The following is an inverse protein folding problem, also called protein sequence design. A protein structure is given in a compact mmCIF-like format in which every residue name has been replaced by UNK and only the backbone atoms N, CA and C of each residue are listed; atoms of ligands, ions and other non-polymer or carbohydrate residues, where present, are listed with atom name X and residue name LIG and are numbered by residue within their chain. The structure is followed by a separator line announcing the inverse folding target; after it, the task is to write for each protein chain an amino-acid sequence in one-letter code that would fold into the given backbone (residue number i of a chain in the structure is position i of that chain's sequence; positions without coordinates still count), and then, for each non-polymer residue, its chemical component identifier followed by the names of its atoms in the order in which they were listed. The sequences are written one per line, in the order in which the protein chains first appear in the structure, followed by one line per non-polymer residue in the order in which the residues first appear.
data_IF_605292214268
#
_entry.id   IF_605292214268
#
_cell.length_a   1.000
_cell.length_b   1.000
_cell.length_c   1.000
_cell.angle_alpha   90.00
_cell.angle_beta   90.00
_cell.angle_gamma   90.00
#
_symmetry.space_group_name_H-M   'P 1'
#
loop_
_entity.id
_entity.type
_entity.pdbx_description
1 polymer ?
#
# COMPACT_ATOMS: atom_id res chain seq x y z
N UNK A 1 14.14 -5.53 -8.66
CA UNK A 1 14.61 -6.98 -8.05
C UNK A 1 14.26 -6.91 -6.41
N UNK A 2 14.41 -5.96 -5.71
CA UNK A 2 13.85 -5.83 -4.45
C UNK A 2 12.97 -6.37 -3.64
N UNK A 3 11.70 -6.28 -4.08
CA UNK A 3 10.36 -7.22 -3.71
C UNK A 3 10.78 -8.73 -4.08
N UNK A 4 11.52 -9.31 -4.67
CA UNK A 4 11.93 -10.65 -4.36
C UNK A 4 11.68 -11.77 -3.16
N UNK A 5 11.95 -10.42 -2.14
CA UNK A 5 12.39 -11.42 -0.23
C UNK A 5 10.62 -11.35 0.10
N UNK A 6 10.61 -11.88 0.78
CA UNK A 6 9.48 -11.87 1.52
C UNK A 6 9.82 -10.92 2.79
N UNK A 7 8.63 -10.27 2.86
CA UNK A 7 9.59 -8.92 3.83
C UNK A 7 9.77 -9.80 5.40
N UNK A 8 9.10 -11.06 5.66
CA UNK A 8 9.41 -11.50 6.70
C UNK A 8 10.70 -12.23 7.41
N UNK A 9 11.55 -12.55 6.10
CA UNK A 9 12.50 -13.54 6.23
C UNK A 9 13.89 -12.33 6.42
N UNK A 10 13.70 -11.23 5.36
CA UNK A 10 14.15 -9.97 5.26
C UNK A 10 14.43 -9.26 6.73
N UNK A 11 12.91 -9.29 7.04
CA UNK A 11 13.47 -8.79 9.04
C UNK A 11 13.45 -9.34 10.02
N UNK A 12 13.73 -10.86 9.88
CA UNK A 12 14.74 -11.93 10.53
C UNK A 12 16.16 -11.81 10.51
N UNK A 13 16.68 -11.25 8.78
CA UNK A 13 17.88 -11.38 9.02
C UNK A 13 18.48 -10.34 9.49
N UNK A 14 17.96 -9.10 9.25
CA UNK A 14 18.58 -7.52 9.74
C UNK A 14 18.54 -7.51 11.60
N UNK A 15 17.30 -7.87 11.65
CA UNK A 15 17.34 -7.85 13.41
C UNK A 15 18.36 -9.37 14.01
N UNK A 16 18.68 -10.23 13.65
CA UNK A 16 19.75 -10.53 14.06
C UNK A 16 20.96 -9.88 13.76
N UNK A 17 20.88 -9.29 12.94
CA UNK A 17 22.68 -8.49 13.13
C UNK A 17 22.69 -7.12 13.99
N UNK A 18 21.87 -6.99 14.37
CA UNK A 18 21.73 -5.19 15.04
C UNK A 18 21.98 -5.24 16.36
N UNK A 19 21.98 -6.54 16.86
CA UNK A 19 22.61 -6.30 17.91
C UNK A 19 21.61 -6.35 19.16
N UNK A 20 21.51 -5.96 20.84
CA UNK A 20 20.45 -6.58 21.75
C UNK A 20 20.83 -4.49 22.53
N UNK A 21 19.57 -4.45 22.54
CA UNK A 21 18.82 -2.91 23.13
C UNK A 21 18.10 -2.62 23.06
N UNK A 22 17.02 -1.60 23.82
CA UNK A 22 15.50 -1.51 24.26
C UNK A 22 14.90 -0.44 22.56
N UNK A 23 16.29 -0.34 21.94
CA UNK A 23 15.54 0.18 20.22
C UNK A 23 15.84 -0.28 19.43
N UNK A 24 16.79 -1.19 19.62
CA UNK A 24 17.26 -1.98 18.34
C UNK A 24 16.70 -2.90 17.53
N UNK A 25 15.44 -3.38 17.87
CA UNK A 25 14.54 -4.02 16.78
C UNK A 25 13.79 -3.29 16.52
N UNK A 26 13.32 -1.79 16.76
CA UNK A 26 12.49 -0.93 16.37
C UNK A 26 13.39 -0.26 15.15
N UNK A 27 14.84 -0.52 15.27
CA UNK A 27 15.43 0.90 14.31
C UNK A 27 15.92 -0.52 13.09
N UNK A 28 15.95 -1.75 13.32
CA UNK A 28 16.20 -2.55 12.50
C UNK A 28 15.00 -3.01 11.52
N UNK A 29 13.55 -2.71 12.07
CA UNK A 29 12.64 -2.90 11.25
C UNK A 29 12.18 -1.86 10.79
N UNK A 30 12.89 -0.22 11.13
CA UNK A 30 12.67 0.62 10.56
C UNK A 30 12.90 0.75 9.14
N UNK A 31 14.42 0.27 9.06
CA UNK A 31 15.04 0.28 8.01
C UNK A 31 14.74 -0.55 6.66
N UNK A 32 14.36 -1.77 7.26
CA UNK A 32 13.72 -2.56 6.06
C UNK A 32 12.14 -1.78 6.02
N UNK A 33 11.61 -1.40 6.52
CA UNK A 33 9.85 -0.70 6.84
C UNK A 33 10.31 0.61 5.56
N UNK A 34 11.53 1.00 5.76
CA UNK A 34 11.19 2.13 4.90
C UNK A 34 11.39 2.26 3.45
N UNK A 35 12.24 1.27 2.60
CA UNK A 35 12.30 1.09 1.29
C UNK A 35 11.47 0.98 0.49
N UNK A 36 10.48 -0.59 1.02
CA UNK A 36 9.12 -0.04 0.19
C UNK A 36 8.29 1.14 -0.22
N UNK A 37 7.73 1.82 1.27
CA UNK A 37 7.27 3.13 1.41
C UNK A 37 8.12 4.01 0.33
N UNK A 38 9.47 4.22 0.74
CA UNK A 38 10.17 5.45 -0.33
C UNK A 38 9.73 5.00 -1.74
N UNK A 39 9.78 3.78 -2.18
CA UNK A 39 9.78 3.27 -3.71
C UNK A 39 8.09 3.79 -4.05
N UNK A 40 7.28 3.67 -3.36
CA UNK A 40 5.81 3.94 -3.66
C UNK A 40 5.32 5.35 -3.38
N UNK A 41 5.93 6.26 -2.64
CA UNK A 41 5.84 7.26 -2.31
C UNK A 41 6.99 8.09 -3.47
N UNK A 42 7.40 7.78 -4.24
CA UNK A 42 8.57 8.18 -5.20
C UNK A 42 7.76 7.80 -6.79
N UNK A 43 7.14 6.80 -6.83
CA UNK A 43 6.36 6.18 -7.87
C UNK A 43 4.93 7.37 -8.01
N UNK A 44 3.71 7.07 -7.15
CA UNK A 44 3.29 7.93 -6.96
C UNK A 44 3.57 9.54 -7.41
N UNK A 45 4.46 10.40 -6.79
CA UNK A 45 5.06 11.66 -7.31
C UNK A 45 5.29 11.32 -8.43
N UNK A 46 5.92 10.50 -9.55
CA UNK A 46 6.51 10.53 -10.65
C UNK A 46 5.20 10.85 -11.62
N UNK A 47 3.80 9.99 -10.84
CA UNK A 47 2.59 9.79 -11.89
C UNK A 47 1.87 11.09 -11.85
N UNK A 48 1.92 11.68 -10.57
CA UNK A 48 1.06 12.69 -10.33
C UNK A 48 1.75 13.89 -10.83
N UNK A 49 2.85 13.97 -11.20
CA UNK A 49 3.75 15.06 -11.96
C UNK A 49 3.90 14.90 -13.03
N UNK A 50 3.25 13.71 -13.91
CA UNK A 50 3.21 13.42 -15.37
C UNK A 50 1.37 13.84 -15.89
N UNK A 51 0.76 14.07 -14.56
CA UNK A 51 -0.44 14.56 -15.09
C UNK A 51 -0.68 15.83 -15.83
N UNK A 52 -1.93 16.17 -16.67
CA UNK A 52 -2.09 17.12 -17.48
C UNK A 52 -2.86 18.36 -16.45
N UNK A 53 -2.88 18.31 -15.24
CA UNK A 53 -3.36 19.12 -14.52
C UNK A 53 -2.31 20.07 -13.81
N UNK A 54 -1.31 19.26 -13.20
CA UNK A 54 0.06 19.77 -13.14
C UNK A 54 1.04 20.90 -14.44
N UNK A 55 0.63 20.07 -15.14
CA UNK A 55 1.46 20.52 -16.72
C UNK A 55 0.60 21.90 -16.89
N UNK A 56 -0.72 21.88 -16.86
CA UNK A 56 -1.59 23.33 -17.04
C UNK A 56 -1.11 24.79 -15.56
N UNK A 57 -1.06 23.95 -14.36
CA UNK A 57 -0.72 24.62 -13.38
C UNK A 57 0.32 25.29 -13.16
N UNK A 58 1.47 24.83 -14.19
CA UNK A 58 3.21 25.52 -14.29
C UNK A 58 2.54 26.37 -15.22
N UNK A 59 1.97 25.77 -16.45
CA UNK A 59 2.27 27.12 -17.70
C UNK A 59 1.42 28.33 -17.04
N UNK A 60 0.78 28.64 -15.64
CA UNK A 60 -0.29 29.73 -14.92
C UNK A 60 0.87 29.86 -14.13
N UNK A 61 2.19 29.76 -13.92
CA UNK A 61 3.17 30.24 -13.46
C UNK A 61 3.13 30.09 -11.85
N UNK A 62 2.51 28.63 -11.40
CA UNK A 62 2.85 28.52 -10.21
C UNK A 62 4.17 28.02 -9.74
N UNK A 63 4.71 28.28 -8.43
CA UNK A 63 5.70 27.91 -8.16
C UNK A 63 5.73 26.62 -7.52
N UNK A 64 7.19 25.78 -7.28
CA UNK A 64 7.22 24.66 -6.77
C UNK A 64 6.89 23.88 -5.38
N UNK A 65 6.88 25.54 -4.13
CA UNK A 65 6.54 25.07 -3.06
C UNK A 65 5.01 24.67 -2.89
N UNK A 66 4.58 25.45 -3.86
CA UNK A 66 2.72 25.56 -3.98
C UNK A 66 2.31 24.28 -4.92
N UNK A 67 2.88 23.41 -5.61
CA UNK A 67 2.65 22.77 -6.41
C UNK A 67 2.65 21.66 -5.03
N UNK A 68 3.51 21.48 -4.79
CA UNK A 68 3.94 20.64 -3.96
C UNK A 68 3.27 19.96 -2.67
N UNK A 69 2.97 21.37 -1.65
CA UNK A 69 1.77 21.18 -1.00
C UNK A 69 0.74 21.22 -1.24
N UNK A 70 -0.17 21.81 -2.06
CA UNK A 70 -1.39 21.90 -2.56
C UNK A 70 -1.80 21.26 -3.46
N UNK A 71 -1.18 20.30 -4.26
CA UNK A 71 -1.53 19.32 -5.32
C UNK A 71 -1.22 18.04 -5.21
N UNK A 72 0.70 18.16 -4.83
CA UNK A 72 1.21 16.67 -5.13
C UNK A 72 1.38 15.95 -3.49
N UNK A 73 1.19 16.26 -2.44
CA UNK A 73 0.87 16.33 -0.73
C UNK A 73 -0.31 15.67 -0.71
N UNK A 74 -1.87 16.08 -1.01
CA UNK A 74 -2.99 15.65 -0.73
C UNK A 74 -3.31 14.66 -1.51
N UNK A 75 -2.79 14.53 -2.92
CA UNK A 75 -2.43 13.17 -3.31
C UNK A 75 -2.09 12.00 -3.44
N UNK A 76 -0.76 12.34 -2.39
CA UNK A 76 -0.24 11.03 -2.47
C UNK A 76 0.04 10.52 -0.97
N UNK A 77 -0.51 11.28 -0.58
CA UNK A 77 -0.58 11.34 1.54
C UNK A 77 -1.31 9.93 1.70
N UNK A 78 -2.72 10.31 1.11
CA UNK A 78 -3.54 9.33 0.71
C UNK A 78 -3.41 7.51 0.69
N UNK A 79 -2.87 7.58 -0.38
CA UNK A 79 -2.58 6.30 -0.89
C UNK A 79 -1.03 5.73 0.01
N UNK A 80 -0.01 6.20 0.02
CA UNK A 80 0.82 6.61 0.85
C UNK A 80 0.03 5.75 2.44
N UNK A 81 -0.05 6.79 3.04
CA UNK A 81 -0.77 6.13 4.69
C UNK A 81 -1.84 4.83 4.40
N UNK A 82 -2.48 4.55 3.69
CA UNK A 82 -3.11 2.98 3.20
C UNK A 82 -1.90 2.26 3.38
N UNK A 83 -0.65 2.60 2.50
CA UNK A 83 0.24 1.22 2.20
C UNK A 83 1.10 1.19 3.65
N UNK A 84 1.43 2.17 4.42
CA UNK A 84 2.01 1.95 5.53
C UNK A 84 1.55 1.20 6.19
N UNK A 85 0.07 1.68 6.36
CA UNK A 85 -1.21 0.83 7.81
C UNK A 85 -1.42 -0.79 7.33
N UNK A 86 -1.17 -1.04 5.63
CA UNK A 86 -1.07 -2.17 5.53
C UNK A 86 0.17 -3.19 6.03
N UNK A 87 1.10 -2.20 6.09
CA UNK A 87 2.54 -3.07 7.31
C UNK A 87 2.33 -3.10 8.38
N UNK A 88 1.90 -2.48 8.93
CA UNK A 88 1.74 -2.59 10.38
C UNK A 88 1.54 -4.12 11.40
N UNK A 89 0.61 -5.23 10.57
CA UNK A 89 0.88 -6.43 11.01
C UNK A 89 1.82 -7.15 10.91
N UNK A 90 2.45 -6.98 9.92
CA UNK A 90 3.63 -7.84 9.29
C UNK A 90 5.22 -7.27 10.14
N UNK A 91 4.90 -5.96 10.59
CA UNK A 91 6.08 -4.80 11.67
C UNK A 91 5.84 -5.36 12.78
N UNK A 92 4.37 -5.39 12.83
CA UNK A 92 4.16 -5.95 14.39
C UNK A 92 4.99 -7.43 14.74
N UNK A 93 4.56 -8.66 13.90
CA UNK A 93 4.98 -10.01 13.94
C UNK A 93 6.29 -9.91 13.89
N UNK A 94 7.09 -9.15 12.73
CA UNK A 94 8.71 -8.97 12.93
C UNK A 94 8.88 -8.70 14.51
N UNK A 95 8.94 -7.93 15.12
CA UNK A 95 8.93 -6.89 16.36
C UNK A 95 8.56 -8.11 17.33
N UNK A 96 7.74 -8.83 17.00
CA UNK A 96 7.70 -10.04 18.07
C UNK A 96 8.17 -10.88 17.94
N UNK A 97 8.85 -11.38 16.99
CA UNK A 97 9.31 -12.56 16.75
C UNK A 97 10.79 -12.03 17.22
N UNK A 98 11.38 -11.13 17.38
CA UNK A 98 12.42 -10.76 17.73
C UNK A 98 12.64 -10.56 19.31
N UNK A 99 11.55 -10.15 19.92
CA UNK A 99 11.05 -10.06 21.35
C UNK A 99 11.48 -11.54 22.05
N UNK A 100 10.53 -12.68 21.10
CA UNK A 100 10.41 -14.25 21.51
C UNK A 100 11.53 -14.30 21.41
N UNK A 101 12.28 -13.94 20.52
CA UNK A 101 14.01 -14.29 20.62
C UNK A 101 15.06 -13.75 21.52
N UNK A 102 14.56 -13.07 22.24
CA UNK A 102 15.23 -12.19 23.31
C UNK A 102 16.15 -11.00 23.41
N UNK A 103 15.89 -10.55 21.40
CA UNK A 103 16.43 -9.12 21.00
C UNK A 103 15.29 -8.52 21.45
N UNK A 104 14.56 -8.04 22.07
CA UNK A 104 13.36 -7.43 22.23
C UNK A 104 13.82 -6.36 23.41
N UNK A 105 13.29 -5.22 23.81
CA UNK A 105 13.76 -4.48 24.84
C UNK A 105 13.25 -5.28 26.50
N UNK A 106 14.41 -4.82 27.38
CA UNK A 106 14.16 -5.82 28.20
C UNK A 106 12.84 -5.49 29.35
N UNK A 107 12.30 -5.90 30.30
CA UNK A 107 12.15 -5.89 31.61
C UNK A 107 12.56 -3.83 32.15
N UNK A 108 11.93 -3.06 31.63
CA UNK A 108 10.86 -2.66 32.59
C UNK A 108 9.67 -2.49 31.50
N UNK A 109 10.03 -2.68 30.29
CA UNK A 109 9.04 -2.35 29.34
C UNK A 109 8.04 -3.79 28.77
N UNK A 110 6.91 -3.64 28.74
CA UNK A 110 6.01 -4.68 28.38
C UNK A 110 5.98 -4.79 26.74
N UNK A 111 7.00 -5.93 26.38
CA UNK A 111 7.62 -6.15 25.22
C UNK A 111 6.04 -7.81 24.81
N UNK A 112 5.37 -7.35 23.98
CA UNK A 112 4.15 -8.74 23.14
C UNK A 112 4.83 -9.96 22.76
N UNK A 113 6.42 -9.97 22.36
CA UNK A 113 7.01 -10.95 22.19
C UNK A 113 7.76 -11.65 23.38
N UNK A 114 8.16 -11.12 24.25
CA UNK A 114 8.84 -11.36 25.73
C UNK A 114 7.78 -12.18 26.36
N UNK A 115 6.81 -11.30 26.18
CA UNK A 115 5.28 -12.04 27.48
C UNK A 115 4.59 -13.40 26.72
N UNK A 116 4.84 -13.53 25.32
CA UNK A 116 5.00 -14.80 24.54
C UNK A 116 5.68 -16.08 25.03
N UNK A 117 6.99 -15.32 24.97
CA UNK A 117 8.30 -16.47 25.42
C UNK A 117 7.95 -16.88 26.70
N UNK A 118 7.86 -16.41 27.80
CA UNK A 118 7.89 -16.32 29.05
C UNK A 118 6.13 -16.91 29.31
N UNK A 119 5.37 -17.30 28.57
CA UNK A 119 4.24 -18.21 28.75
C UNK A 119 4.28 -19.20 28.29
N UNK A 120 4.93 -19.66 27.30
CA UNK A 120 5.23 -20.73 26.54
C UNK A 120 5.27 -21.95 27.49
N UNK A 121 6.29 -22.08 28.33
CA UNK A 121 6.00 -23.62 29.20
C UNK A 121 4.58 -23.48 29.98
N UNK A 122 4.00 -22.53 30.12
CA UNK A 122 2.93 -22.18 30.79
C UNK A 122 0.99 -22.72 29.68
N UNK A 123 1.72 -23.28 28.44
CA UNK A 123 0.87 -22.98 27.62
C UNK A 123 -0.44 -24.16 28.01
N UNK A 124 0.18 -25.13 28.68
CA UNK A 124 -0.96 -26.60 29.01
C UNK A 124 -1.42 -26.11 30.39
N UNK A 125 -0.56 -25.20 30.98
CA UNK A 125 -1.33 -25.21 32.31
C UNK A 125 -2.79 -23.68 32.07
N UNK A 126 -2.17 -23.04 31.37
CA UNK A 126 -3.18 -21.72 31.09
C UNK A 126 -2.71 -21.06 29.89
N UNK A 127 -3.68 -21.50 28.86
CA UNK A 127 -3.56 -21.31 27.60
C UNK A 127 -4.22 -20.54 26.99
N UNK A 128 -4.86 -19.33 27.80
CA UNK A 128 -5.31 -18.30 27.72
C UNK A 128 -4.22 -16.78 27.88
N UNK A 129 -2.80 -17.53 28.60
CA UNK A 129 -1.73 -16.84 28.76
C UNK A 129 -0.38 -16.30 27.48
N UNK A 130 -0.80 -17.62 26.84
CA UNK A 130 -0.10 -17.85 25.12
C UNK A 130 -1.11 -16.77 24.25
N UNK A 131 -2.42 -17.36 24.28
CA UNK A 131 -3.53 -16.48 23.67
C UNK A 131 -3.46 -14.81 23.70
N UNK A 132 -3.63 -14.63 24.80
CA UNK A 132 -4.12 -13.11 24.75
C UNK A 132 -2.83 -12.03 24.02
N UNK A 133 -1.49 -12.41 24.30
CA UNK A 133 -0.82 -11.87 23.26
C UNK A 133 -0.95 -11.98 21.96
N UNK A 134 -1.38 -12.99 21.40
CA UNK A 134 -1.29 -13.91 20.11
C UNK A 134 -2.71 -12.67 19.80
N UNK A 135 -3.80 -12.91 20.48
CA UNK A 135 -4.99 -12.35 19.82
C UNK A 135 -4.92 -10.98 19.94
N UNK A 136 -4.34 -10.04 20.67
CA UNK A 136 -3.66 -8.90 20.71
C UNK A 136 -3.04 -8.10 19.42
N UNK A 137 -2.39 -8.98 18.96
CA UNK A 137 -1.38 -8.41 17.93
C UNK A 137 -2.49 -9.15 16.52
N UNK A 138 -3.54 -10.13 16.20
CA UNK A 138 -4.58 -10.51 15.38
C UNK A 138 -5.48 -8.96 15.03
N UNK A 139 -5.66 -8.73 16.58
CA UNK A 139 -6.56 -7.35 16.47
C UNK A 139 -6.11 -6.33 16.15
N UNK A 140 -4.69 -6.21 16.53
CA UNK A 140 -3.91 -5.09 16.27
C UNK A 140 -3.62 -4.69 14.31
N UNK A 141 -3.36 -6.25 13.63
CA UNK A 141 -3.58 -6.13 12.75
C UNK A 141 -4.65 -6.02 11.71
N UNK A 142 -6.03 -6.31 11.98
CA UNK A 142 -7.23 -6.17 11.96
C UNK A 142 -7.81 -4.97 11.95
N UNK A 143 -7.36 -4.24 12.88
CA UNK A 143 -7.84 -2.95 12.92
C UNK A 143 -6.46 -2.01 11.97
N UNK A 144 -5.64 -2.70 11.75
CA UNK A 144 -4.49 -1.16 10.63
C UNK A 144 -5.36 -1.39 9.56
N UNK A 145 -5.70 -3.04 9.14
CA UNK A 145 -6.42 -2.96 7.66
C UNK A 145 -7.51 -2.37 7.53
N UNK A 146 -8.45 -2.63 8.51
CA UNK A 146 -9.71 -1.48 8.69
C UNK A 146 -9.61 -0.39 8.49
N UNK A 147 -8.38 0.34 9.22
CA UNK A 147 -8.30 1.55 8.73
C UNK A 147 -8.00 2.44 7.69
N UNK A 148 -6.77 1.17 7.04
CA UNK A 148 -6.74 1.27 5.61
C UNK A 148 -7.65 1.12 4.56
N UNK A 149 -8.23 0.62 4.86
CA UNK A 149 -9.78 0.58 3.77
C UNK A 149 -10.56 2.08 4.24
N UNK A 150 -10.28 2.22 5.25
CA UNK A 150 -11.12 3.69 5.65
C UNK A 150 -10.87 4.78 5.14
N UNK A 151 -9.28 4.76 4.49
CA UNK A 151 -8.54 6.09 4.00
C UNK A 151 -9.38 6.29 3.12
N UNK A 152 -9.94 6.89 2.46
CA UNK A 152 -10.26 7.06 0.97
C UNK A 152 -9.90 8.26 0.56
N UNK A 153 -10.06 8.45 -1.14
CA UNK A 153 -9.93 9.22 -2.26
C UNK A 153 -11.16 10.18 -2.22
N UNK A 154 -11.33 11.47 -2.17
CA UNK A 154 -12.22 12.41 -2.82
C UNK A 154 -12.14 11.30 -4.46
N UNK A 155 -13.34 11.19 -4.62
CA UNK A 155 -13.54 10.33 -6.14
C UNK A 155 -14.13 11.86 -6.66
N UNK A 156 -12.75 11.72 -7.70
CA UNK A 156 -13.04 13.26 -9.05
C UNK A 156 -14.19 12.88 -9.74
N UNK A 157 -14.97 13.91 -9.55
CA UNK A 157 -16.39 13.95 -10.64
C UNK A 157 -16.21 13.51 -11.82
N UNK A 158 -17.82 12.76 -12.04
CA UNK A 158 -17.75 11.83 -13.30
C UNK A 158 -17.80 11.91 -14.61
N UNK A 159 -17.30 13.27 -14.70
CA UNK A 159 -17.13 14.07 -16.21
C UNK A 159 -15.85 13.17 -17.17
N UNK A 160 -15.25 12.54 -16.72
CA UNK A 160 -14.31 12.40 -17.06
C UNK A 160 -14.92 10.84 -17.99
N UNK A 161 -15.90 10.41 -17.84
CA UNK A 161 -16.01 9.14 -18.33
C UNK A 161 -17.07 9.12 -19.02
N UNK A 162 -17.45 10.44 -20.03
CA UNK A 162 -18.19 10.71 -21.16
C UNK A 162 -17.53 11.76 -21.90
N UNK A 163 -16.94 10.72 -23.07
CA UNK A 163 -16.55 11.15 -24.13
C UNK A 163 -17.07 9.83 -25.30
N UNK A 164 -18.17 10.09 -25.78
CA UNK A 164 -19.03 9.73 -27.08
C UNK A 164 -18.25 9.89 -27.64
N UNK A 165 -16.75 9.28 -28.49
CA UNK A 165 -16.47 9.76 -30.02
C UNK A 165 -16.68 8.78 -30.94
N UNK A 166 -17.21 7.87 -30.30
CA UNK A 166 -17.12 6.25 -31.54
C UNK A 166 -18.53 6.71 -31.66
N UNK A 167 -19.74 7.63 -31.40
CA UNK A 167 -20.99 7.65 -32.20
C UNK A 167 -21.16 8.53 -32.98
N UNK A 168 -19.89 9.65 -33.17
CA UNK A 168 -20.45 11.09 -34.17
C UNK A 168 -19.56 10.43 -35.36
N UNK A 169 -19.07 9.73 -35.28
CA UNK A 169 -17.91 9.14 -36.42
C UNK A 169 -18.90 7.94 -37.45
N UNK A 170 -19.65 7.73 -37.23
CA UNK A 170 -21.00 7.31 -37.89
C UNK A 170 -22.24 8.53 -38.49
N UNK A 171 -21.12 8.55 -39.48
CA UNK A 171 -21.87 9.50 -40.82
C UNK A 171 -22.68 9.08 -41.44
N UNK A 172 -23.32 10.05 -42.37
CA UNK A 172 -24.64 9.62 -43.28
C UNK A 172 -24.46 8.40 -43.59
N UNK A 173 -25.44 7.27 -43.74
CA UNK A 173 -24.94 6.32 -44.35
C UNK A 173 -25.36 6.58 -45.88
N UNK A 174 -24.18 6.34 -47.01
CA UNK A 174 -24.40 6.56 -48.42
C UNK A 174 -25.15 5.48 -48.66
N UNK A 175 -26.15 5.58 -49.47
CA UNK A 175 -27.17 5.12 -50.32
C UNK A 175 -26.38 4.22 -50.84
N UNK A 176 -26.24 3.33 -51.17
CA UNK A 176 -26.22 1.54 -51.73
C UNK A 176 -26.32 1.51 -53.06
N UNK A 177 -25.12 1.61 -53.87
CA UNK A 177 -25.55 1.10 -55.75
C UNK A 177 -25.78 0.21 -55.79
N UNK A 178 -27.78 0.38 -56.28
CA UNK A 178 -28.32 -0.42 -56.95
C UNK A 178 -27.60 -1.58 -57.44
N UNK A 179 -27.70 -3.24 -57.08
CA UNK A 179 -27.15 -4.21 -57.39
C UNK A 179 -28.19 -4.08 -58.67
N UNK A 180 -27.55 -3.43 -60.03
CA UNK A 180 -27.64 -4.16 -61.22
C UNK A 180 -28.32 -5.42 -61.11
N UNK A 181 -29.98 -5.68 -61.75
CA UNK A 181 -30.28 -6.94 -61.79
C UNK A 181 -29.39 -7.86 -62.77
N UNK A 182 -28.21 -8.56 -62.69
CA UNK A 182 -28.83 -9.37 -63.64
C UNK A 182 -29.37 -10.95 -63.57
N UNK A 183 -30.42 -10.91 -64.11
CA UNK A 183 -31.21 -12.18 -64.65
C UNK A 183 -30.80 -12.49 -65.79
N UNK A 184 -30.03 -13.70 -65.82
CA UNK A 184 -29.90 -14.46 -66.87
C UNK A 184 -30.85 -15.64 -66.55
N UNK A 185 -31.64 -16.01 -67.12
CA UNK A 185 -32.01 -17.65 -67.43
C UNK A 185 -31.03 -18.65 -67.92
N UNK A 186 -31.83 -19.85 -67.63
CA UNK A 186 -31.04 -20.82 -68.15
C UNK A 186 -32.19 -21.42 -68.93
N UNK A 187 -32.58 -22.13 -69.80
CA UNK A 187 -33.18 -22.94 -70.61
C UNK A 187 -34.04 -22.54 -71.24
#
# INVERSE_FOLDING_TARGET
AVNAVPPVPAGLLVAGVTGSGPHTPALAVAVVAWSPLATHASTLLRQERASTHVAATLALGAGPGYLLRRHLLPAVLPPVTRHALLRVPGIALALAALGFLGLGAQPPSPEWGLLLAENQPYAERAPWAVLAPAAALALLGALAVTAAGGVRLPVPPRWARGSSVTERLSGPKLPTPVAAAVSRDPA
#
